data_IF_862765336892
#
_entry.id   IF_862765336892
#
_cell.length_a   1.000
_cell.length_b   1.000
_cell.length_c   1.000
_cell.angle_alpha   90.00
_cell.angle_beta   90.00
_cell.angle_gamma   90.00
#
_symmetry.space_group_name_H-M   'P 1'
#
loop_
_entity.id
_entity.type
_entity.pdbx_description
1 polymer ?
#
# COMPACT_ATOMS: atom_id res chain seq x y z
N UNK A 1 -12.18 -8.83 -10.61
CA UNK A 1 -11.99 -9.74 -10.09
C UNK A 1 -10.43 -10.02 -9.80
N UNK A 2 -9.29 -9.31 -10.46
CA UNK A 2 -7.63 -9.10 -10.80
C UNK A 2 -7.43 -7.60 -9.84
N UNK A 3 -8.34 -6.47 -9.46
CA UNK A 3 -7.70 -5.24 -8.92
C UNK A 3 -7.62 -5.61 -7.70
N UNK A 4 -9.07 -6.45 -6.52
CA UNK A 4 -9.52 -6.55 -5.48
C UNK A 4 -8.39 -7.16 -4.82
N UNK A 5 -8.30 -8.34 -5.72
CA UNK A 5 -6.98 -9.19 -5.12
C UNK A 5 -5.71 -8.19 -4.87
N UNK A 6 -5.05 -7.49 -6.14
CA UNK A 6 -3.92 -6.50 -5.83
C UNK A 6 -4.23 -5.46 -5.32
N UNK A 7 -5.28 -5.02 -4.48
CA UNK A 7 -5.58 -3.95 -3.41
C UNK A 7 -5.02 -4.80 -2.01
N UNK A 8 -5.44 -5.89 -2.35
CA UNK A 8 -5.19 -6.84 -0.97
C UNK A 8 -3.81 -7.20 -0.54
N UNK A 9 -3.55 -7.20 -1.86
CA UNK A 9 -1.83 -7.69 -1.40
C UNK A 9 -0.91 -6.10 -1.07
N UNK A 10 -1.14 -5.24 -1.69
CA UNK A 10 -0.89 -3.60 -1.70
C UNK A 10 -0.91 -3.50 0.08
N UNK A 11 -2.48 -3.74 0.43
CA UNK A 11 -2.52 -3.91 1.75
C UNK A 11 -1.30 -3.97 2.90
N UNK A 12 -1.13 -5.51 2.42
CA UNK A 12 -0.46 -6.56 3.09
C UNK A 12 1.11 -6.22 2.88
N UNK A 13 1.38 -5.51 2.58
CA UNK A 13 2.93 -4.92 1.73
C UNK A 13 2.58 -3.57 2.65
N UNK A 14 1.91 -3.01 3.18
CA UNK A 14 2.23 -1.85 3.18
C UNK A 14 1.77 -1.92 5.17
N UNK A 15 0.79 -3.27 5.78
CA UNK A 15 0.78 -3.19 6.96
C UNK A 15 2.36 -4.09 7.65
N UNK A 16 2.80 -5.22 6.89
CA UNK A 16 3.88 -5.51 7.49
C UNK A 16 5.27 -4.72 7.36
N UNK A 17 5.21 -4.00 6.78
CA UNK A 17 6.04 -2.44 7.12
C UNK A 17 5.34 -1.40 8.06
N UNK A 18 4.84 -1.71 9.16
CA UNK A 18 4.12 -1.33 10.05
C UNK A 18 3.50 0.18 10.04
N UNK A 19 3.10 -0.06 8.74
CA UNK A 19 2.11 0.75 7.88
C UNK A 19 0.35 1.06 8.48
N UNK A 20 -0.24 1.69 9.11
CA UNK A 20 -1.81 2.07 9.38
C UNK A 20 -2.34 2.15 7.88
N UNK A 21 -3.56 1.43 7.32
CA UNK A 21 -3.83 1.58 6.14
C UNK A 21 -5.42 1.23 5.90
N UNK A 22 -6.25 2.36 5.77
CA UNK A 22 -7.53 3.04 6.31
C UNK A 22 -8.26 2.83 4.80
N UNK A 23 -9.26 2.11 4.19
CA UNK A 23 -10.66 2.25 3.42
C UNK A 23 -10.98 3.89 4.17
N UNK A 24 -11.45 4.58 2.81
CA UNK A 24 -12.99 5.26 2.64
C UNK A 24 -14.00 4.48 2.98
N UNK A 25 -15.51 5.42 2.93
CA UNK A 25 -16.67 4.89 3.22
C UNK A 25 -17.36 3.72 2.31
N UNK A 26 -16.49 4.27 0.76
CA UNK A 26 -17.02 3.27 -0.61
C UNK A 26 -15.88 2.71 -0.85
N UNK A 27 -15.01 2.05 -0.27
CA UNK A 27 -13.74 1.51 -0.44
C UNK A 27 -13.28 2.05 -2.00
N UNK A 28 -13.17 3.08 -2.14
CA UNK A 28 -12.68 3.94 -3.67
C UNK A 28 -11.39 4.56 -2.89
N UNK A 29 -11.27 4.57 -2.18
CA UNK A 29 -9.74 5.42 -1.59
C UNK A 29 -9.45 4.83 -0.31
N UNK A 30 -8.37 4.83 -0.15
CA UNK A 30 -7.25 4.55 0.67
C UNK A 30 -5.98 5.79 1.53
N UNK A 31 -6.45 5.50 3.00
CA UNK A 31 -5.43 6.86 3.45
C UNK A 31 -3.91 5.62 4.06
N UNK A 32 -2.73 5.61 4.06
CA UNK A 32 -2.03 5.40 4.21
C UNK A 32 -0.96 6.22 5.40
N UNK A 33 -0.99 6.05 6.53
CA UNK A 33 -0.17 5.94 8.13
C UNK A 33 -1.09 7.84 8.29
N UNK A 34 -2.41 8.01 7.67
CA UNK A 34 -3.03 9.19 8.42
C UNK A 34 -2.52 10.32 7.38
N UNK A 35 -1.96 9.91 6.10
CA UNK A 35 -1.52 10.56 5.08
C UNK A 35 -2.66 11.21 4.38
N UNK A 36 -2.30 11.65 2.99
CA UNK A 36 -3.41 12.17 1.91
C UNK A 36 -4.40 10.57 1.69
N UNK A 37 -5.40 10.43 1.14
CA UNK A 37 -6.51 9.59 0.17
C UNK A 37 -5.35 9.22 -1.05
N UNK A 38 -5.50 8.14 -1.53
CA UNK A 38 -4.75 7.57 -2.82
C UNK A 38 -5.71 6.97 -3.12
N UNK A 39 -6.10 6.97 -4.57
CA UNK A 39 -6.69 5.60 -5.23
C UNK A 39 -5.84 4.54 -5.16
N UNK A 40 -7.05 3.43 -5.62
CA UNK A 40 -6.01 1.78 -5.89
C UNK A 40 -4.66 1.72 -6.54
N UNK A 41 -4.50 2.54 -7.62
CA UNK A 41 -3.51 2.75 -8.02
C UNK A 41 -2.42 3.65 -7.31
N UNK A 42 -2.96 4.48 -7.10
CA UNK A 42 -1.54 5.05 -5.85
C UNK A 42 -1.43 4.08 -5.01
N UNK A 43 -2.19 3.28 -3.84
CA UNK A 43 -1.89 2.53 -3.32
C UNK A 43 -1.19 1.65 -3.81
N UNK A 44 -1.20 1.32 -4.59
CA UNK A 44 -0.27 -0.24 -5.53
C UNK A 44 1.24 -0.06 -5.97
N UNK A 45 0.87 1.69 -5.94
CA UNK A 45 2.44 2.37 -6.47
C UNK A 45 3.51 2.36 -5.63
N UNK A 46 2.56 2.67 -4.12
CA UNK A 46 2.91 3.08 -2.77
C UNK A 46 3.70 1.90 -2.50
N UNK A 47 2.79 0.44 -2.54
CA UNK A 47 3.19 -0.30 -1.61
C UNK A 47 4.88 -0.94 -2.86
N UNK A 48 4.43 -0.87 -4.15
CA UNK A 48 5.53 -1.12 -5.04
C UNK A 48 7.25 -0.44 -4.55
N UNK A 49 6.91 0.67 -4.86
CA UNK A 49 8.32 1.49 -3.97
C UNK A 49 8.80 1.49 -2.83
N UNK A 50 8.10 1.17 -2.07
CA UNK A 50 8.37 0.78 -1.12
C UNK A 50 8.52 -0.94 -0.77
N UNK A 51 8.57 -1.76 -1.83
CA UNK A 51 8.90 -2.92 -2.20
C UNK A 51 10.38 -2.87 -1.98
N UNK A 52 10.43 -2.08 -3.50
CA UNK A 52 11.83 -2.13 -4.41
C UNK A 52 12.85 -1.60 -3.32
N UNK A 53 12.33 0.08 -2.60
CA UNK A 53 13.24 0.16 -1.72
C UNK A 53 13.73 -0.66 -0.47
N UNK A 54 12.61 -1.73 -0.07
CA UNK A 54 13.44 -2.08 1.09
C UNK A 54 14.32 -3.56 0.58
N UNK A 55 14.51 -3.48 -1.15
CA UNK A 55 15.75 -4.37 -1.27
C UNK A 55 17.10 -3.90 -1.23
N UNK A 56 17.33 -2.84 -1.57
CA UNK A 56 18.37 -1.87 -1.33
C UNK A 56 19.75 -1.79 0.10
N UNK A 57 18.48 -2.11 0.90
CA UNK A 57 19.02 -1.99 2.64
C UNK A 57 19.55 -3.37 3.57
N UNK A 58 19.69 -4.56 2.39
CA UNK A 58 20.14 -5.59 3.26
C UNK A 58 21.33 -6.09 2.83
N UNK A 59 22.40 -5.48 2.70
CA UNK A 59 23.76 -5.26 2.78
C UNK A 59 24.83 -4.19 3.32
N UNK A 60 24.80 -4.54 4.44
CA UNK A 60 25.38 -4.17 6.09
C UNK A 60 25.47 -4.63 7.01
#
# INVERSE_FOLDING_TARGET
MFEEDLIAVAVTVLTSRGHTVEPDVDFENWRVAGGTWLTAGGLLALAIRLCLNSGVGRLQ
#
